data_IF_356082569682
#
_entry.id   IF_356082569682
#
_cell.length_a   1.000
_cell.length_b   1.000
_cell.length_c   1.000
_cell.angle_alpha   90.00
_cell.angle_beta   90.00
_cell.angle_gamma   90.00
#
_symmetry.space_group_name_H-M   'P 1'
#
loop_
_entity.id
_entity.type
_entity.pdbx_description
1 polymer ?
#
# COMPACT_ATOMS: atom_id res chain seq x y z
N UNK A 1 -2.85 14.92 -6.72
CA UNK A 1 -2.97 14.76 -4.80
C UNK A 1 -4.17 14.66 -4.92
N UNK A 2 -4.90 13.35 -4.22
CA UNK A 2 -6.41 12.84 -3.83
C UNK A 2 -7.06 14.18 -2.96
N UNK A 3 -7.85 14.50 -2.67
CA UNK A 3 -8.76 15.00 -1.21
C UNK A 3 -7.98 14.33 -0.11
N UNK A 4 -7.53 12.86 -0.28
CA UNK A 4 -6.44 12.42 0.89
C UNK A 4 -5.06 12.53 0.74
N UNK A 5 -4.32 13.43 0.09
CA UNK A 5 -3.09 13.72 -0.40
C UNK A 5 -2.17 12.32 -1.01
N UNK A 6 -2.97 11.40 -1.19
CA UNK A 6 -2.27 9.83 -1.78
C UNK A 6 -2.10 10.19 -3.26
N UNK A 7 -0.87 10.36 -3.57
CA UNK A 7 -0.06 9.76 -4.98
C UNK A 7 -0.17 8.49 -5.24
N UNK A 8 -0.42 9.37 -6.86
CA UNK A 8 -1.26 7.56 -7.60
C UNK A 8 -0.25 7.62 -8.70
N UNK A 9 0.42 6.47 -9.02
CA UNK A 9 1.23 6.43 -10.51
C UNK A 9 0.66 6.40 -11.75
N UNK A 10 1.10 6.85 -12.54
CA UNK A 10 0.53 7.10 -14.18
C UNK A 10 -1.07 7.50 -14.29
N UNK A 11 -2.00 8.00 -13.43
CA UNK A 11 -3.32 8.12 -12.94
C UNK A 11 -4.06 6.82 -13.17
N UNK A 12 -3.53 5.97 -12.53
CA UNK A 12 -3.70 4.71 -11.79
C UNK A 12 -4.40 4.53 -10.39
N UNK A 13 -5.32 3.47 -9.55
CA UNK A 13 -5.20 3.37 -8.69
C UNK A 13 -4.54 2.73 -7.70
N UNK A 14 -3.03 2.72 -8.49
CA UNK A 14 -2.38 2.19 -7.19
C UNK A 14 -0.92 3.70 -7.13
N UNK A 15 -1.14 3.56 -5.66
CA UNK A 15 -0.54 4.47 -4.69
C UNK A 15 1.09 4.56 -5.11
N UNK A 16 2.13 5.29 -4.70
CA UNK A 16 3.24 5.75 -5.13
C UNK A 16 4.09 4.52 -3.81
N UNK A 17 3.22 4.89 -2.61
CA UNK A 17 3.64 3.93 -1.50
C UNK A 17 3.67 2.66 -2.01
N UNK A 18 2.64 1.86 -2.47
CA UNK A 18 2.66 0.77 -2.84
C UNK A 18 3.71 0.29 -3.82
N UNK A 19 4.32 0.62 -4.51
CA UNK A 19 5.28 0.46 -5.64
C UNK A 19 6.76 0.65 -4.96
N UNK A 20 7.14 1.74 -3.60
CA UNK A 20 7.67 2.00 -3.24
C UNK A 20 8.65 0.96 -2.07
N UNK A 21 7.22 0.69 -1.52
CA UNK A 21 7.34 -0.42 -0.76
C UNK A 21 8.17 -1.94 -1.01
N UNK A 22 7.17 -2.64 -2.28
CA UNK A 22 7.15 -3.43 -2.97
C UNK A 22 8.55 -3.53 -3.49
N UNK A 23 8.92 -2.58 -4.14
CA UNK A 23 10.86 -1.99 -4.25
C UNK A 23 11.54 -2.23 -3.33
N UNK A 24 10.87 -1.74 -2.14
CA UNK A 24 12.21 -1.69 -1.17
C UNK A 24 12.38 -3.13 -0.76
N UNK A 25 11.28 -4.18 -0.86
CA UNK A 25 11.67 -5.27 -0.35
C UNK A 25 12.23 -6.25 -1.13
N UNK A 26 12.50 -5.61 -2.22
CA UNK A 26 13.39 -6.39 -3.04
C UNK A 26 12.86 -6.47 -4.03
N UNK A 27 11.32 -6.27 -4.66
CA UNK A 27 11.31 -6.53 -6.09
C UNK A 27 11.64 -5.96 -7.16
N UNK A 28 11.56 -6.70 -8.44
CA UNK A 28 11.99 -5.31 -9.60
C UNK A 28 11.09 -4.78 -9.69
N UNK A 29 11.41 -3.82 -10.99
CA UNK A 29 10.46 -3.28 -11.54
C UNK A 29 9.64 -4.29 -12.74
N UNK A 30 9.86 -4.86 -13.15
CA UNK A 30 9.12 -6.48 -13.76
C UNK A 30 8.37 -6.84 -12.82
N UNK A 31 8.67 -7.16 -11.62
CA UNK A 31 7.65 -7.96 -10.39
C UNK A 31 6.84 -7.14 -10.56
N UNK A 32 6.89 -5.96 -10.05
CA UNK A 32 6.20 -4.36 -9.21
C UNK A 32 5.07 -4.70 -10.39
N UNK A 33 5.45 -4.17 -11.53
CA UNK A 33 4.91 -4.54 -13.01
C UNK A 33 3.88 -5.65 -12.99
N UNK A 34 4.08 -6.60 -13.05
CA UNK A 34 3.50 -8.31 -13.15
C UNK A 34 2.89 -8.53 -12.17
N UNK A 35 2.82 -7.79 -10.98
CA UNK A 35 1.93 -7.53 -9.50
C UNK A 35 0.88 -6.71 -9.64
N UNK A 36 0.94 -5.66 -10.44
CA UNK A 36 -0.21 -4.66 -10.56
C UNK A 36 -0.04 -4.01 -11.95
N UNK A 37 -1.09 -5.01 -12.59
CA UNK A 37 -1.26 -4.77 -14.28
C UNK A 37 -1.89 -3.18 -14.62
N UNK A 38 -2.41 -2.69 -13.78
CA UNK A 38 -3.00 -1.19 -13.87
C UNK A 38 -1.83 -0.76 -14.09
N UNK A 39 -0.22 -0.90 -13.86
CA UNK A 39 0.41 -0.13 -14.13
C UNK A 39 1.30 -0.44 -15.29
N UNK A 40 2.04 0.95 -16.26
CA UNK A 40 2.87 0.36 -17.15
C UNK A 40 4.17 0.05 -16.68
N UNK A 41 5.03 -0.48 -17.05
CA UNK A 41 6.45 -0.49 -17.12
C UNK A 41 7.40 0.14 -16.87
N UNK A 42 7.15 1.04 -17.70
CA UNK A 42 7.47 2.79 -18.00
C UNK A 42 7.04 3.56 -16.70
N UNK A 43 6.03 3.47 -16.45
CA UNK A 43 5.61 4.26 -14.97
C UNK A 43 6.31 3.70 -13.62
N UNK A 44 6.60 2.80 -13.81
CA UNK A 44 7.44 1.26 -12.66
C UNK A 44 8.84 2.19 -12.45
N UNK A 45 9.62 2.01 -13.53
CA UNK A 45 11.26 2.66 -13.63
C UNK A 45 10.68 3.89 -13.34
N UNK A 46 9.71 5.19 -14.45
CA UNK A 46 10.05 6.69 -13.84
C UNK A 46 9.65 6.61 -12.55
N UNK A 47 9.41 5.95 -11.73
CA UNK A 47 8.42 6.07 -10.24
C UNK A 47 10.13 5.62 -9.16
N UNK A 48 10.52 4.75 -9.42
CA UNK A 48 11.62 3.66 -8.99
C UNK A 48 12.73 4.87 -9.24
N UNK A 49 13.20 5.41 -10.78
CA UNK A 49 14.14 6.35 -10.81
C UNK A 49 13.53 7.74 -10.12
N UNK A 50 12.95 8.15 -9.87
CA UNK A 50 12.09 9.22 -9.05
C UNK A 50 12.76 8.94 -7.45
N UNK A 51 12.16 8.30 -7.37
CA UNK A 51 12.49 7.83 -5.75
C UNK A 51 14.51 7.52 -5.43
N UNK A 52 14.91 7.05 -6.36
CA UNK A 52 16.27 7.01 -6.08
C UNK A 52 16.83 8.36 -5.75
N UNK A 53 16.59 9.36 -6.86
CA UNK A 53 16.48 10.84 -6.77
C UNK A 53 16.36 11.65 -5.51
N UNK A 54 15.54 11.48 -5.02
CA UNK A 54 14.91 11.72 -4.12
C UNK A 54 14.61 11.48 -2.88
N UNK A 55 15.59 10.35 -2.84
CA UNK A 55 15.42 9.28 -1.54
C UNK A 55 15.32 10.08 -0.14
N UNK A 56 15.92 11.12 0.25
CA UNK A 56 16.10 11.64 1.39
C UNK A 56 14.16 12.18 1.74
N UNK A 57 13.64 12.83 0.78
CA UNK A 57 12.31 13.78 0.49
C UNK A 57 11.25 12.59 0.85
N UNK A 58 11.65 11.85 0.01
CA UNK A 58 10.48 10.55 -0.22
C UNK A 58 10.71 9.60 0.97
N UNK A 59 11.81 9.22 1.88
CA UNK A 59 11.49 8.72 2.62
C UNK A 59 10.50 9.36 4.04
N UNK A 60 10.69 10.52 4.05
CA UNK A 60 10.14 11.86 4.90
C UNK A 60 8.74 11.28 4.39
N UNK A 61 8.88 11.75 3.22
CA UNK A 61 6.91 11.75 3.16
C UNK A 61 6.25 10.34 3.53
N UNK A 62 6.83 9.40 3.27
CA UNK A 62 7.00 8.06 3.37
C UNK A 62 6.16 7.64 5.39
N UNK A 63 7.26 8.05 5.79
CA UNK A 63 6.97 8.18 7.07
C UNK A 63 5.79 8.73 7.63
N UNK A 64 5.99 10.05 7.25
CA UNK A 64 4.80 10.72 7.70
C UNK A 64 3.44 10.39 7.22
N UNK A 65 3.56 9.11 6.23
CA UNK A 65 2.11 8.85 5.40
C UNK A 65 1.98 7.31 6.35
N UNK A 66 2.83 6.62 7.19
CA UNK A 66 2.73 5.75 8.09
C UNK A 66 1.90 6.07 8.62
N UNK A 67 1.97 7.16 9.18
CA UNK A 67 2.24 7.72 10.75
C UNK A 67 0.50 7.71 10.70
N UNK A 68 -0.23 8.70 9.69
CA UNK A 68 -1.47 9.04 9.17
C UNK A 68 -2.09 8.05 8.92
N UNK A 69 -1.46 6.89 7.40
CA UNK A 69 -2.17 5.50 8.18
C UNK A 69 -2.31 4.71 9.21
N UNK A 70 -1.65 4.72 10.06
CA UNK A 70 -2.13 3.96 11.35
C UNK A 70 -3.10 4.63 12.33
N UNK A 71 -2.56 5.96 12.26
CA UNK A 71 -3.45 6.73 12.54
C UNK A 71 -5.03 6.67 12.49
N UNK A 72 -5.76 6.59 11.17
CA UNK A 72 -6.80 6.62 10.58
C UNK A 72 -7.40 4.94 10.68
N UNK A 73 -6.31 4.22 10.89
CA UNK A 73 -6.73 2.78 10.90
C UNK A 73 -7.17 2.79 12.74
N UNK A 74 -6.73 3.78 13.59
CA UNK A 74 -6.99 3.36 14.78
C UNK A 74 -8.38 3.52 15.09
N UNK A 75 -8.42 5.22 14.24
CA UNK A 75 -9.92 6.01 14.69
C UNK A 75 -11.01 5.20 13.75
N UNK A 76 -10.87 4.75 12.63
CA UNK A 76 -12.36 3.65 12.13
C UNK A 76 -11.91 2.33 12.94
N UNK A 77 -11.05 1.86 13.48
CA UNK A 77 -10.96 0.62 14.94
C UNK A 77 -11.80 0.56 15.86
N UNK A 78 -12.21 2.35 16.13
CA UNK A 78 -12.43 2.43 17.48
C UNK A 78 -14.13 3.24 17.11
N UNK A 79 -14.28 3.53 15.72
CA UNK A 79 -15.28 4.13 15.51
C UNK A 79 -16.44 2.75 15.18
N UNK A 80 -15.82 2.08 14.21
CA UNK A 80 -16.71 0.59 13.46
C UNK A 80 -16.04 -0.73 14.19
N UNK A 81 -16.28 -0.79 15.52
CA UNK A 81 -15.89 -2.47 15.92
C UNK A 81 -16.33 -3.05 15.56
N UNK A 82 -17.43 -3.60 14.58
CA UNK A 82 -18.29 -4.34 14.13
C UNK A 82 -17.17 -4.79 12.48
N UNK A 83 -16.75 -4.02 12.45
CA UNK A 83 -15.50 -4.75 10.84
C UNK A 83 -14.23 -5.52 11.80
N UNK A 84 -14.21 -5.81 13.15
CA UNK A 84 -13.05 -6.38 13.45
C UNK A 84 -13.93 -7.49 14.10
N UNK A 85 -15.59 -7.42 14.27
CA UNK A 85 -15.67 -8.78 15.03
C UNK A 85 -16.15 -9.96 13.27
N UNK A 86 -16.17 -9.06 12.72
CA UNK A 86 -16.85 -9.76 11.16
C UNK A 86 -15.71 -10.15 10.39
N UNK A 87 -14.46 -9.65 10.64
CA UNK A 87 -12.85 -9.85 10.32
C UNK A 87 -12.80 -11.30 11.40
N UNK A 88 -13.07 -10.99 12.48
CA UNK A 88 -12.63 -12.48 13.47
C UNK A 88 -13.44 -13.32 13.38
N UNK A 89 -15.09 -13.46 13.26
CA UNK A 89 -15.79 -14.60 12.35
C UNK A 89 -15.46 -15.24 11.22
N UNK A 90 -14.81 -14.85 10.47
CA UNK A 90 -14.06 -14.71 9.20
C UNK A 90 -12.82 -15.74 9.06
N UNK A 91 -12.08 -15.17 10.33
CA UNK A 91 -11.09 -16.09 10.00
C UNK A 91 -10.85 -17.39 11.59
N UNK A 92 -11.99 -17.10 12.36
CA UNK A 92 -12.68 -18.34 12.89
C UNK A 92 -13.34 -19.25 12.48
N UNK A 93 -13.50 -19.03 10.74
CA UNK A 93 -14.40 -19.76 9.76
C UNK A 93 -13.19 -21.12 9.22
N UNK A 94 -12.30 -19.97 8.66
CA UNK A 94 -10.79 -20.59 8.23
C UNK A 94 -10.40 -21.65 9.25
N UNK A 95 -10.18 -21.21 10.18
CA UNK A 95 -9.47 -22.44 10.65
C UNK A 95 -10.13 -23.61 11.17
N UNK A 96 -11.61 -23.44 11.08
CA UNK A 96 -12.88 -24.71 11.30
C UNK A 96 -12.42 -25.16 10.24
N UNK A 97 -11.96 -24.98 9.17
CA UNK A 97 -12.24 -25.34 7.22
C UNK A 97 -10.45 -26.62 7.30
N UNK A 98 -9.73 -25.56 7.59
CA UNK A 98 -8.31 -26.19 7.67
C UNK A 98 -7.98 -27.41 8.75
N UNK A 99 -9.11 -27.48 9.76
CA UNK A 99 -9.20 -28.66 10.89
C UNK A 99 -9.92 -29.79 10.79
N UNK A 100 -10.35 -30.15 9.38
CA UNK A 100 -11.27 -30.95 9.10
C UNK A 100 -10.39 -31.75 7.72
#
# INVERSE_FOLDING_TARGET
MTPEGVVRVGGTRVSLETVLWTFLEGATAEEIALRYPALSLSDVYATIAFYLRHRSEVDGYLTTRRTEMERDCAEVAREFPVRTEVRERLLARLERQDRS
#
